data_IF_074681110188
#
_entry.id   IF_074681110188
#
_cell.length_a   1.000
_cell.length_b   1.000
_cell.length_c   1.000
_cell.angle_alpha   90.00
_cell.angle_beta   90.00
_cell.angle_gamma   90.00
#
_symmetry.space_group_name_H-M   'P 1'
#
loop_
_entity.id
_entity.type
_entity.pdbx_description
1 polymer ?
#
# COMPACT_ATOMS: atom_id res chain seq x y z
N UNK A 1 -4.85 -12.78 -11.76
CA UNK A 1 -6.06 -12.51 -11.17
C UNK A 1 -6.50 -12.90 -9.93
N UNK A 2 -6.70 -11.91 -9.24
CA UNK A 2 -7.27 -11.92 -7.94
C UNK A 2 -8.63 -13.47 -8.01
N UNK A 3 -8.41 -13.96 -7.20
CA UNK A 3 -9.63 -15.00 -7.07
C UNK A 3 -10.09 -14.98 -5.51
N UNK A 4 -11.08 -15.06 -5.24
CA UNK A 4 -12.11 -14.85 -4.02
C UNK A 4 -12.51 -16.66 -4.04
N UNK A 5 -12.50 -16.82 -2.55
CA UNK A 5 -13.20 -18.34 -2.27
C UNK A 5 -14.75 -17.63 -1.36
N UNK A 6 -15.20 -19.00 -1.17
CA UNK A 6 -16.76 -18.93 -0.88
C UNK A 6 -16.85 -17.97 0.65
N UNK A 7 -15.53 -18.01 1.64
CA UNK A 7 -15.32 -17.27 2.55
C UNK A 7 -15.21 -15.93 2.75
N UNK A 8 -15.08 -15.33 1.17
CA UNK A 8 -14.00 -14.11 1.09
C UNK A 8 -12.51 -13.64 1.41
N UNK A 9 -12.16 -14.77 1.02
CA UNK A 9 -10.75 -14.93 1.27
C UNK A 9 -10.29 -14.14 -0.05
N UNK A 10 -9.50 -13.55 -0.19
CA UNK A 10 -8.46 -13.16 -1.30
C UNK A 10 -7.49 -13.82 -1.49
N UNK A 11 -7.00 -14.24 -2.57
CA UNK A 11 -6.21 -14.95 -3.60
C UNK A 11 -5.19 -13.92 -4.32
N UNK A 12 -4.17 -13.84 -3.98
CA UNK A 12 -3.44 -13.62 -5.06
C UNK A 12 -2.12 -14.85 -6.02
N UNK A 13 -1.81 -14.50 -7.35
CA UNK A 13 -1.38 -15.87 -8.19
C UNK A 13 0.26 -15.15 -7.49
N UNK A 14 1.12 -16.48 -7.52
CA UNK A 14 2.72 -16.22 -7.17
C UNK A 14 3.30 -17.12 -8.08
N UNK A 15 3.66 -16.86 -9.14
CA UNK A 15 3.87 -17.86 -10.59
C UNK A 15 2.39 -19.18 -10.70
N UNK A 16 2.53 -19.84 -10.39
CA UNK A 16 1.60 -21.00 -10.89
C UNK A 16 0.83 -21.29 -9.60
N UNK A 17 1.15 -20.50 -8.83
CA UNK A 17 0.18 -21.27 -7.53
C UNK A 17 -0.53 -19.83 -6.94
N UNK A 18 -1.60 -20.35 -5.57
CA UNK A 18 -2.94 -19.27 -5.34
C UNK A 18 -2.54 -19.23 -3.99
N UNK A 19 -2.16 -17.82 -3.20
CA UNK A 19 -1.30 -17.78 -2.13
C UNK A 19 -2.55 -16.61 -1.60
N UNK A 20 -3.20 -17.17 -0.19
CA UNK A 20 -3.81 -16.41 0.78
C UNK A 20 -3.29 -15.20 1.02
N UNK A 21 -3.80 -14.11 0.92
CA UNK A 21 -3.69 -12.71 1.67
C UNK A 21 -4.09 -12.76 2.40
N UNK A 22 -2.97 -11.92 3.56
CA UNK A 22 -3.32 -11.61 5.14
C UNK A 22 -3.91 -10.40 5.81
N UNK A 23 -4.44 -9.65 4.09
CA UNK A 23 -4.88 -8.23 4.13
C UNK A 23 -6.24 -8.45 3.07
N UNK A 24 -7.51 -9.32 3.63
CA UNK A 24 -8.10 -9.22 1.80
C UNK A 24 -8.53 -8.00 1.21
N UNK A 25 -8.88 -7.83 0.39
CA UNK A 25 -9.30 -6.45 -0.58
C UNK A 25 -10.94 -6.80 -0.13
N UNK A 26 -11.39 -5.48 0.09
CA UNK A 26 -12.52 -5.33 0.85
C UNK A 26 -13.43 -4.38 -0.52
N UNK A 27 -12.43 -3.54 -1.09
CA UNK A 27 -13.01 -2.96 -2.37
C UNK A 27 -11.93 -2.38 -3.19
N UNK A 28 -12.26 -1.95 -4.37
CA UNK A 28 -11.46 -1.43 -5.26
C UNK A 28 -11.81 -0.01 -5.49
N UNK A 29 -10.61 0.83 -5.23
CA UNK A 29 -11.10 2.39 -5.60
C UNK A 29 -9.88 2.61 -7.07
N UNK A 30 -10.87 3.64 -7.50
CA UNK A 30 -10.28 4.36 -8.72
C UNK A 30 -9.67 5.66 -8.69
N UNK A 31 -8.62 5.59 -8.61
CA UNK A 31 -7.48 6.68 -7.94
C UNK A 31 -6.62 7.22 -9.17
N UNK A 32 -7.00 8.33 -9.89
CA UNK A 32 -6.21 9.03 -11.35
C UNK A 32 -6.11 7.70 -12.08
N UNK A 33 -6.91 7.06 -12.53
CA UNK A 33 -6.46 5.78 -13.20
C UNK A 33 -5.65 4.63 -12.60
N UNK A 34 -5.15 4.63 -11.95
CA UNK A 34 -4.58 3.32 -10.98
C UNK A 34 -5.79 2.62 -9.90
N UNK A 35 -5.64 1.87 -9.79
CA UNK A 35 -7.07 0.70 -9.24
C UNK A 35 -5.41 0.24 -7.53
N UNK A 36 -6.61 0.92 -6.77
CA UNK A 36 -5.89 0.42 -4.93
C UNK A 36 -7.11 -0.51 -4.66
N UNK A 37 -6.78 -1.85 -4.31
CA UNK A 37 -7.23 -2.76 -3.95
C UNK A 37 -6.97 -2.57 -2.13
N UNK A 38 -8.57 -1.88 -1.72
CA UNK A 38 -8.45 -1.53 -0.18
C UNK A 38 -8.60 -2.71 0.86
N UNK A 39 -7.88 -2.87 1.59
CA UNK A 39 -8.08 -3.90 2.67
C UNK A 39 -8.36 -3.30 3.85
N UNK A 40 -8.11 -2.18 4.33
CA UNK A 40 -8.57 -1.74 5.74
C UNK A 40 -9.06 0.19 5.51
N UNK A 41 -10.06 0.34 6.07
CA UNK A 41 -10.70 1.74 6.55
C UNK A 41 -9.72 2.53 7.96
N UNK A 42 -9.81 3.56 7.59
CA UNK A 42 -9.32 4.10 8.80
C UNK A 42 -10.18 3.60 10.05
N UNK A 43 -9.73 3.22 10.90
CA UNK A 43 -10.42 2.31 12.63
C UNK A 43 -10.46 1.08 12.15
N UNK A 44 -10.23 0.31 11.20
CA UNK A 44 -10.19 -1.46 10.82
C UNK A 44 -8.56 -1.65 11.95
N UNK A 45 -8.94 -2.78 12.32
CA UNK A 45 -8.03 -3.69 13.37
C UNK A 45 -6.85 -4.30 12.05
N UNK A 46 -5.82 -3.94 12.01
CA UNK A 46 -4.65 -4.18 11.61
C UNK A 46 -3.52 -4.68 12.15
N UNK A 47 -3.06 -6.27 12.12
CA UNK A 47 -1.97 -6.67 13.11
C UNK A 47 -1.86 -6.22 14.47
N UNK A 48 -3.31 -6.20 15.39
CA UNK A 48 -3.68 -5.87 16.83
C UNK A 48 -3.59 -4.37 17.21
N UNK A 49 -3.77 -3.82 15.86
CA UNK A 49 -3.67 -2.44 16.30
C UNK A 49 -4.84 -1.60 15.05
N UNK A 50 -5.45 -0.39 15.75
CA UNK A 50 -6.81 0.64 15.06
C UNK A 50 -5.48 1.46 13.59
N UNK A 51 -5.64 0.95 12.94
CA UNK A 51 -5.16 1.77 12.00
C UNK A 51 -5.59 3.39 11.50
N UNK A 52 -5.24 3.78 11.47
CA UNK A 52 -5.30 5.69 11.07
C UNK A 52 -5.52 5.93 9.59
N UNK A 53 -4.88 5.46 9.29
CA UNK A 53 -5.39 5.38 7.73
C UNK A 53 -5.81 4.29 7.10
N UNK A 54 -6.34 4.82 5.46
CA UNK A 54 -6.64 3.93 4.67
C UNK A 54 -5.56 3.21 4.39
N UNK A 55 -5.57 1.67 4.21
CA UNK A 55 -5.08 0.64 3.45
C UNK A 55 -4.87 0.01 2.63
N UNK A 56 -3.94 -0.80 1.50
CA UNK A 56 -4.70 -1.49 0.73
C UNK A 56 -3.11 -1.49 -0.47
N UNK A 57 -3.19 -1.67 -1.81
CA UNK A 57 -2.24 -2.06 -2.60
C UNK A 57 -2.33 -1.65 -3.76
N UNK A 58 -1.39 -1.52 -4.67
CA UNK A 58 -1.62 -1.11 -6.23
C UNK A 58 -2.15 -2.05 -7.04
N UNK A 59 -2.98 -2.42 -7.71
CA UNK A 59 -3.60 -3.57 -8.46
C UNK A 59 -2.85 -3.43 -9.37
N UNK A 60 -2.43 -4.83 -9.92
CA UNK A 60 -1.35 -5.19 -11.33
C UNK A 60 0.14 -4.71 -10.77
N UNK A 61 0.47 -4.93 -9.91
CA UNK A 61 1.54 -4.45 -9.10
C UNK A 61 2.48 -5.84 -8.52
N UNK A 62 1.53 -6.87 -8.27
CA UNK A 62 2.04 -8.27 -7.81
C UNK A 62 3.14 -8.77 -8.32
N UNK A 63 4.43 -8.93 -7.54
CA UNK A 63 5.60 -9.74 -7.85
C UNK A 63 6.33 -8.39 -7.67
N UNK A 64 6.18 -7.35 -7.56
CA UNK A 64 7.09 -5.98 -7.81
C UNK A 64 7.35 -5.75 -6.49
N UNK A 65 6.69 -5.89 -5.69
CA UNK A 65 7.62 -5.41 -4.26
C UNK A 65 8.50 -6.06 -3.52
N UNK A 66 9.66 -5.85 -2.88
CA UNK A 66 10.83 -6.25 -2.35
C UNK A 66 10.02 -7.83 -1.95
N UNK A 67 9.45 -8.06 -1.19
CA UNK A 67 8.56 -8.92 -0.72
C UNK A 67 8.28 -10.20 -1.76
N UNK A 68 8.20 -9.40 -3.40
CA UNK A 68 7.24 -10.20 -4.28
C UNK A 68 6.24 -10.23 -4.50
N UNK A 69 5.35 -9.39 -3.51
CA UNK A 69 4.02 -9.10 -3.28
C UNK A 69 3.72 -7.79 -4.29
N UNK A 70 2.01 -7.82 -3.82
CA UNK A 70 1.71 -5.94 -4.81
C UNK A 70 2.88 -5.12 -3.14
N UNK A 71 2.62 -4.02 -4.23
CA UNK A 71 3.05 -2.67 -3.59
C UNK A 71 1.94 -2.27 -2.70
N UNK A 72 2.32 -1.73 -1.56
CA UNK A 72 1.48 -1.41 -0.77
C UNK A 72 1.38 0.18 -0.70
N UNK A 73 0.41 0.40 -0.46
CA UNK A 73 -0.43 1.54 -0.30
C UNK A 73 -0.98 2.19 1.37
N UNK A 74 -0.58 3.27 1.65
CA UNK A 74 -1.19 4.07 2.52
C UNK A 74 -2.16 5.32 1.97
N UNK A 75 -3.53 5.38 2.30
CA UNK A 75 -4.29 6.32 1.62
C UNK A 75 -4.77 7.40 2.88
N UNK A 76 -4.87 8.54 2.35
CA UNK A 76 -4.83 9.82 3.03
C UNK A 76 -6.20 10.40 2.79
N UNK A 77 -6.53 11.71 3.48
CA UNK A 77 -8.00 11.86 3.46
C UNK A 77 -8.62 12.70 2.20
N UNK A 78 -7.57 13.02 1.47
CA UNK A 78 -8.08 14.09 0.32
C UNK A 78 -7.22 13.07 -0.91
N UNK A 79 -8.14 12.50 -1.84
CA UNK A 79 -7.93 11.77 -2.74
C UNK A 79 -7.80 12.28 -4.37
N UNK A 80 -8.33 13.67 -4.24
CA UNK A 80 -8.05 14.66 -5.31
C UNK A 80 -6.94 15.16 -5.68
N UNK A 81 -6.02 14.90 -4.44
CA UNK A 81 -4.29 15.11 -4.68
C UNK A 81 -3.99 14.16 -5.74
N UNK A 82 -3.08 14.88 -6.63
CA UNK A 82 -1.94 13.90 -7.49
C UNK A 82 -1.00 13.50 -6.83
N UNK A 83 -0.49 14.17 -5.43
CA UNK A 83 0.99 14.01 -5.38
C UNK A 83 1.27 12.74 -4.52
N UNK A 84 1.85 11.98 -4.48
CA UNK A 84 2.45 10.40 -4.24
C UNK A 84 3.87 11.03 -3.70
N UNK A 85 4.00 9.87 -2.79
CA UNK A 85 5.21 9.99 -1.76
C UNK A 85 5.46 8.75 -1.12
N UNK A 86 6.39 7.84 -1.48
CA UNK A 86 7.40 6.93 -1.55
C UNK A 86 8.22 7.19 0.08
N UNK A 87 7.37 5.81 0.75
CA UNK A 87 8.55 5.83 1.21
C UNK A 87 9.22 4.32 1.63
N UNK A 88 10.38 4.29 2.52
CA UNK A 88 11.42 3.92 2.71
C UNK A 88 11.10 2.99 4.45
N UNK A 89 10.63 1.64 4.23
CA UNK A 89 10.71 1.34 5.06
C UNK A 89 12.08 0.46 5.60
N UNK A 90 12.40 0.17 6.42
CA UNK A 90 13.56 -0.34 7.19
C UNK A 90 13.64 -1.33 8.19
N UNK A 91 14.62 -2.21 8.28
CA UNK A 91 14.48 -3.19 9.52
C UNK A 91 15.30 -2.38 10.57
N UNK A 92 15.07 -2.29 11.50
CA UNK A 92 15.20 -1.44 12.60
C UNK A 92 16.82 -2.37 13.18
N UNK A 93 16.92 -3.23 13.10
CA UNK A 93 18.21 -3.88 13.89
C UNK A 93 19.15 -3.57 12.70
N UNK A 94 19.02 -4.02 11.35
CA UNK A 94 20.15 -3.79 10.07
C UNK A 94 20.45 -2.42 9.44
N UNK A 95 19.34 -2.04 9.47
CA UNK A 95 18.99 -0.68 8.70
C UNK A 95 18.82 -0.88 7.31
N UNK A 96 18.69 -2.23 6.60
CA UNK A 96 18.52 -2.53 5.43
C UNK A 96 16.98 -2.15 4.84
N UNK A 97 16.96 -1.94 3.20
CA UNK A 97 15.93 -1.79 2.94
C UNK A 97 14.74 -3.37 3.20
N UNK A 98 13.59 -2.64 4.17
CA UNK A 98 12.49 -3.77 3.81
C UNK A 98 11.90 -3.71 3.12
N UNK A 99 10.99 -3.20 2.41
CA UNK A 99 10.15 -2.59 1.65
C UNK A 99 9.59 -1.19 1.17
N UNK A 100 9.42 -0.86 0.17
CA UNK A 100 8.58 0.56 0.23
C UNK A 100 7.25 0.74 -0.65
N UNK A 101 6.59 1.41 0.53
CA UNK A 101 5.54 1.79 0.52
C UNK A 101 4.77 3.39 0.01
N UNK A 102 3.76 3.26 -0.84
CA UNK A 102 3.62 4.38 -1.52
C UNK A 102 2.36 5.36 -0.56
N UNK A 103 2.35 6.83 -0.27
CA UNK A 103 0.84 6.98 0.13
C UNK A 103 0.82 8.38 -1.14
N UNK A 104 -0.74 8.39 -0.82
CA UNK A 104 -1.57 8.75 -1.77
C UNK A 104 -2.68 9.40 -0.83
N UNK A 105 -3.12 10.75 -1.45
CA UNK A 105 -4.43 11.33 -0.68
C UNK A 105 -3.84 12.34 0.30
N UNK A 106 -2.69 12.79 0.38
CA UNK A 106 -1.63 13.82 1.05
C UNK A 106 -1.14 14.77 0.07
N UNK A 107 -0.96 16.08 0.15
CA UNK A 107 -1.15 17.43 -0.56
C UNK A 107 0.44 17.56 -0.72
N UNK A 108 1.22 17.00 0.88
CA UNK A 108 2.75 17.52 1.10
C UNK A 108 3.20 16.09 1.79
N UNK A 109 4.75 16.21 1.18
CA UNK A 109 5.60 15.27 1.97
C UNK A 109 5.45 15.04 3.55
N UNK A 110 5.19 16.60 4.60
CA UNK A 110 5.27 16.58 5.48
C UNK A 110 3.47 15.84 6.41
N UNK A 111 2.92 16.05 5.79
CA UNK A 111 1.64 14.87 5.62
C UNK A 111 1.25 13.10 5.81
N UNK A 112 2.09 13.24 4.58
CA UNK A 112 2.30 11.67 4.17
C UNK A 112 3.40 11.04 5.36
N UNK A 113 4.21 12.10 5.43
CA UNK A 113 5.19 11.71 6.62
C UNK A 113 4.55 11.31 8.22
N UNK A 114 3.24 12.16 8.52
CA UNK A 114 2.58 12.06 9.54
C UNK A 114 1.53 10.98 9.34
N UNK A 115 1.28 10.76 8.47
CA UNK A 115 0.48 9.30 8.01
C UNK A 115 1.04 8.12 8.42
N UNK A 116 2.24 8.01 7.90
CA UNK A 116 2.92 6.84 8.26
C UNK A 116 3.30 6.58 9.66
N UNK A 117 3.88 7.67 10.27
CA UNK A 117 4.64 7.80 11.60
C UNK A 117 2.98 7.61 12.39
N UNK A 118 1.94 7.54 12.24
CA UNK A 118 0.77 7.16 12.97
C UNK A 118 0.34 5.56 12.32
N UNK A 119 0.88 4.73 11.77
CA UNK A 119 0.71 3.81 11.48
C UNK A 119 1.42 2.97 11.62
N UNK A 120 2.84 3.00 11.50
CA UNK A 120 4.03 2.60 11.74
C UNK A 120 5.32 3.26 12.85
N UNK A 121 5.97 2.51 13.60
CA UNK A 121 6.60 3.17 14.68
C UNK A 121 8.03 3.54 14.04
N UNK A 122 8.33 4.74 14.93
CA UNK A 122 9.46 5.79 14.07
C UNK A 122 10.60 4.64 14.01
N UNK A 123 10.91 3.59 14.43
CA UNK A 123 12.26 2.87 14.13
C UNK A 123 12.13 2.21 12.72
N UNK A 124 10.91 2.15 12.10
CA UNK A 124 10.96 1.63 10.73
C UNK A 124 11.18 2.31 9.87
N UNK A 125 11.03 3.78 10.06
CA UNK A 125 11.02 4.61 9.24
C UNK A 125 12.53 5.17 8.71
N UNK A 126 12.82 4.68 7.41
CA UNK A 126 14.45 4.70 6.21
C UNK A 126 14.12 6.28 5.63
N UNK A 127 13.17 6.59 5.70
CA UNK A 127 13.09 8.21 4.60
C UNK A 127 11.72 8.33 3.77
N UNK A 128 11.38 9.58 3.55
CA UNK A 128 10.38 9.82 2.53
C UNK A 128 10.51 10.87 1.17
N UNK A 129 10.82 10.34 0.47
CA UNK A 129 10.66 11.29 -0.98
C UNK A 129 9.44 11.64 -1.35
N UNK A 130 8.76 12.58 -2.28
CA UNK A 130 7.90 12.89 -3.37
C UNK A 130 8.21 12.04 -4.56
N UNK A 131 7.58 11.43 -5.47
CA UNK A 131 7.60 10.43 -7.00
C UNK A 131 7.00 11.00 -7.45
N UNK A 132 6.91 10.67 -8.78
CA UNK A 132 6.26 11.26 -10.04
C UNK A 132 5.17 10.25 -10.41
N UNK A 133 4.07 10.69 -9.92
CA UNK A 133 2.73 9.55 -10.40
C UNK A 133 3.06 8.49 -11.54
N UNK A 134 3.66 9.52 -12.38
CA UNK A 134 3.95 8.60 -13.92
C UNK A 134 4.70 7.24 -13.32
N UNK A 135 5.92 6.75 -12.79
CA UNK A 135 6.27 5.97 -12.32
C UNK A 135 5.28 4.69 -11.87
N UNK A 136 4.36 5.36 -11.67
CA UNK A 136 3.11 4.20 -11.32
C UNK A 136 2.07 3.69 -12.60
N UNK A 137 2.07 4.39 -13.64
CA UNK A 137 1.41 3.77 -14.86
C UNK A 137 1.68 2.85 -15.29
N UNK A 138 2.59 2.30 -15.22
CA UNK A 138 2.82 0.78 -15.70
C UNK A 138 2.13 -0.42 -15.02
N UNK A 139 1.09 -0.11 -13.79
CA UNK A 139 0.00 -0.63 -12.95
C UNK A 139 -1.21 -0.69 -13.61
N UNK A 140 -1.16 0.81 -14.47
CA UNK A 140 -2.45 1.20 -14.87
C UNK A 140 -3.12 -0.08 -16.16
N UNK A 141 -3.95 -0.35 -15.56
CA UNK A 141 -4.61 -1.37 -16.19
C UNK A 141 -5.34 -1.01 -17.72
N UNK A 142 -5.25 -1.07 -19.03
CA UNK A 142 -6.01 -0.88 -19.72
C UNK A 142 -7.65 -1.62 -19.54
#
# INVERSE_FOLDING_TARGET
MLKFDLLGNTYYLRGDRLVKSNDPVRRVMHWHKMRIGVSHDPGDQRHGRAITAGYGHIRGSYGDAEDGMAIDVYIGPDLASREVFRVKQINPETGELDEYKYIIGCWVQQEAKRLYLANMPKKFFGGIEPVDIKSLQKYQVR
#
